data_IF_084131443893
#
_entry.id   IF_084131443893
#
_cell.length_a   1.000
_cell.length_b   1.000
_cell.length_c   1.000
_cell.angle_alpha   90.00
_cell.angle_beta   90.00
_cell.angle_gamma   90.00
#
_symmetry.space_group_name_H-M   'P 1'
#
loop_
_entity.id
_entity.type
_entity.pdbx_description
1 polymer ?
#
# COMPACT_ATOMS: atom_id res chain seq x y z
N UNK A 1 17.97 7.98 28.83
CA UNK A 1 16.93 7.20 28.46
C UNK A 1 17.48 6.65 26.81
N UNK A 2 17.29 5.88 26.99
CA UNK A 2 17.65 4.33 25.31
C UNK A 2 16.35 4.18 25.37
N UNK A 3 16.68 4.48 23.71
CA UNK A 3 15.44 3.55 22.63
C UNK A 3 15.38 2.15 23.28
N UNK A 4 14.56 1.78 23.47
CA UNK A 4 14.40 0.21 23.72
C UNK A 4 14.38 -0.37 22.47
N UNK A 5 14.39 -1.90 22.40
CA UNK A 5 14.39 -3.04 21.48
C UNK A 5 13.15 -2.83 20.59
N UNK A 6 11.88 -2.59 21.48
CA UNK A 6 10.27 -2.49 20.66
C UNK A 6 10.15 -1.41 19.62
N UNK A 7 11.06 -0.20 19.91
CA UNK A 7 10.94 0.83 19.31
C UNK A 7 11.87 1.08 17.91
N UNK A 8 12.60 0.55 18.27
CA UNK A 8 13.65 -0.32 16.90
C UNK A 8 13.13 -1.25 16.28
N UNK A 9 12.18 -1.93 16.50
CA UNK A 9 11.20 -2.65 15.61
C UNK A 9 10.58 -2.31 15.16
N UNK A 10 9.64 -1.37 16.20
CA UNK A 10 8.50 -0.48 15.28
C UNK A 10 8.87 0.17 14.38
N UNK A 11 9.68 0.93 14.75
CA UNK A 11 10.37 1.54 13.27
C UNK A 11 10.51 0.84 12.16
N UNK A 12 11.48 -0.04 11.97
CA UNK A 12 11.83 -0.90 11.15
C UNK A 12 10.48 -1.71 10.63
N UNK A 13 9.82 -2.45 11.04
CA UNK A 13 8.06 -2.48 10.38
C UNK A 13 7.75 -1.33 9.51
N UNK A 14 7.65 -0.48 10.05
CA UNK A 14 7.21 0.91 9.83
C UNK A 14 8.07 1.16 8.65
N UNK A 15 9.11 1.33 8.46
CA UNK A 15 10.16 1.54 7.54
C UNK A 15 9.95 0.86 6.17
N UNK A 16 10.21 -1.02 6.67
CA UNK A 16 9.81 -1.65 5.61
C UNK A 16 8.20 -1.78 5.08
N UNK A 17 7.64 -1.19 5.71
CA UNK A 17 5.81 -1.10 4.92
C UNK A 17 5.86 0.12 4.34
N UNK A 18 6.92 1.23 4.40
CA UNK A 18 6.71 2.34 3.56
C UNK A 18 7.64 2.24 2.41
N UNK A 19 8.64 1.25 2.62
CA UNK A 19 9.54 0.84 1.34
C UNK A 19 8.32 -0.29 0.75
N UNK A 20 7.64 -1.14 1.05
CA UNK A 20 6.95 -2.00 0.36
C UNK A 20 5.41 -0.89 -0.45
N UNK A 21 5.19 0.13 0.24
CA UNK A 21 4.38 0.78 -0.45
C UNK A 21 5.21 2.01 -1.62
N UNK A 22 6.52 2.48 -1.27
CA UNK A 22 7.41 2.96 -2.80
C UNK A 22 7.30 1.89 -3.68
N UNK A 23 7.67 0.77 -3.68
CA UNK A 23 8.03 -0.34 -4.49
C UNK A 23 6.73 -0.28 -5.56
N UNK A 24 5.61 -0.08 -4.89
CA UNK A 24 4.52 -0.10 -5.54
C UNK A 24 3.91 0.34 -6.51
N UNK A 25 4.24 1.79 -5.81
CA UNK A 25 4.32 3.34 -6.67
C UNK A 25 4.77 2.67 -8.76
N UNK A 26 5.92 2.35 -8.33
CA UNK A 26 7.46 1.53 -9.23
C UNK A 26 6.88 0.28 -10.11
N UNK A 27 5.70 -0.61 -9.07
CA UNK A 27 5.18 -1.60 -10.03
C UNK A 27 4.00 -1.03 -11.35
N UNK A 28 3.81 0.00 -11.05
CA UNK A 28 2.66 0.21 -12.16
C UNK A 28 3.55 0.36 -13.31
N UNK A 29 4.03 1.77 -13.59
CA UNK A 29 4.79 1.92 -15.13
C UNK A 29 5.57 1.13 -15.19
N UNK A 30 6.34 -0.05 -14.60
CA UNK A 30 7.23 -1.15 -15.07
C UNK A 30 6.45 -2.26 -15.55
N UNK A 31 5.14 -2.74 -14.84
CA UNK A 31 4.33 -3.73 -15.83
C UNK A 31 3.56 -3.19 -16.85
N UNK A 32 3.46 -2.21 -16.92
CA UNK A 32 2.37 -1.43 -18.25
C UNK A 32 2.57 -1.90 -19.32
N UNK A 33 3.73 -1.53 -19.98
CA UNK A 33 4.25 -2.34 -21.44
C UNK A 33 4.72 -3.86 -21.33
N UNK A 34 4.45 -4.30 -20.84
CA UNK A 34 4.91 -6.15 -20.64
C UNK A 34 3.04 -6.20 -20.99
N UNK A 35 2.14 -5.56 -19.84
CA UNK A 35 0.62 -5.91 -20.21
C UNK A 35 0.25 -5.59 -20.93
N UNK A 36 1.12 -4.70 -22.05
CA UNK A 36 0.49 -4.25 -23.70
C UNK A 36 0.85 -5.36 -24.01
N UNK A 37 1.72 -5.59 -24.24
CA UNK A 37 2.10 -6.97 -25.54
C UNK A 37 1.41 -7.93 -24.84
N UNK A 38 1.49 -8.56 -24.16
CA UNK A 38 0.32 -9.80 -23.49
C UNK A 38 -1.45 -9.56 -23.65
N UNK A 39 -1.92 -8.17 -23.52
CA UNK A 39 -2.99 -8.41 -23.36
C UNK A 39 -3.58 -7.72 -24.15
N UNK A 40 -2.66 -7.08 -25.69
CA UNK A 40 -3.41 -6.60 -26.36
C UNK A 40 -4.45 -5.14 -26.43
N UNK A 41 -3.65 -4.31 -25.18
CA UNK A 41 -4.58 -3.35 -24.85
C UNK A 41 -4.37 -2.23 -25.50
N UNK A 42 -5.39 -1.10 -25.55
CA UNK A 42 -5.61 -0.17 -26.41
C UNK A 42 -4.84 1.08 -25.58
N UNK A 43 -4.72 2.18 -26.11
CA UNK A 43 -3.94 3.25 -24.76
C UNK A 43 -4.93 3.55 -24.03
N UNK A 44 -6.45 3.86 -24.16
CA UNK A 44 -7.80 4.48 -23.13
C UNK A 44 -7.52 3.56 -21.81
N UNK A 45 -7.78 2.28 -22.41
CA UNK A 45 -7.85 1.12 -21.29
C UNK A 45 -6.42 1.58 -20.67
N UNK A 46 -4.78 1.81 -20.91
CA UNK A 46 -3.96 2.20 -19.52
C UNK A 46 -4.22 3.23 -18.99
N UNK A 47 -4.75 4.28 -19.38
CA UNK A 47 -5.28 5.21 -18.98
C UNK A 47 -6.33 5.14 -17.78
N UNK A 48 -7.33 4.32 -17.81
CA UNK A 48 -8.48 3.46 -17.16
C UNK A 48 -8.00 2.41 -15.97
N UNK A 49 -6.51 1.69 -16.50
CA UNK A 49 -6.02 1.31 -15.24
C UNK A 49 -5.61 1.87 -14.50
N UNK A 50 -4.84 3.58 -14.53
CA UNK A 50 -4.18 4.60 -13.71
C UNK A 50 -5.24 4.97 -13.28
N UNK A 51 -6.34 5.64 -13.39
CA UNK A 51 -7.42 6.16 -12.94
C UNK A 51 -7.69 5.32 -11.98
N UNK A 52 -8.17 3.56 -12.63
CA UNK A 52 -8.71 3.10 -11.09
C UNK A 52 -7.95 2.84 -10.32
N UNK A 53 -6.31 2.36 -10.40
CA UNK A 53 -5.92 2.24 -9.11
C UNK A 53 -6.14 3.81 -8.10
N UNK A 54 -5.80 5.16 -8.79
CA UNK A 54 -5.92 6.14 -7.90
C UNK A 54 -7.23 6.02 -6.98
N UNK A 55 -8.70 5.70 -7.90
CA UNK A 55 -9.98 5.80 -6.75
C UNK A 55 -9.32 4.58 -5.88
N UNK A 56 -9.08 3.40 -6.10
CA UNK A 56 -8.44 2.35 -5.26
C UNK A 56 -7.82 2.88 -3.95
N UNK A 57 -6.83 3.66 -4.65
CA UNK A 57 -5.86 3.97 -3.56
C UNK A 57 -6.80 5.11 -2.45
N UNK A 58 -7.46 6.28 -2.90
CA UNK A 58 -8.54 7.10 -2.34
C UNK A 58 -9.55 6.40 -1.36
N UNK A 59 -10.06 5.03 -1.74
CA UNK A 59 -11.17 4.92 -0.95
C UNK A 59 -10.93 3.82 0.20
N UNK A 60 -9.06 3.34 -0.28
CA UNK A 60 -8.26 2.65 0.82
C UNK A 60 -7.73 3.43 2.02
N UNK A 61 -7.77 4.71 1.45
CA UNK A 61 -7.07 5.67 2.49
C UNK A 61 -8.51 5.76 3.56
N UNK A 62 -9.38 6.45 3.23
CA UNK A 62 -10.40 6.80 3.52
C UNK A 62 -10.88 5.19 4.22
N UNK A 63 -11.21 4.36 3.69
CA UNK A 63 -11.56 3.01 4.53
C UNK A 63 -10.37 2.64 6.07
N UNK A 64 -9.45 1.96 5.67
CA UNK A 64 -8.51 2.25 6.22
C UNK A 64 -7.69 2.96 7.71
N UNK A 65 -7.90 3.97 7.46
CA UNK A 65 -7.78 4.96 8.18
C UNK A 65 -8.70 4.99 9.41
N UNK A 66 -9.73 5.25 8.91
CA UNK A 66 -11.04 5.28 9.93
C UNK A 66 -11.31 3.72 10.32
N UNK A 67 -10.77 2.62 10.27
CA UNK A 67 -10.52 1.32 10.71
C UNK A 67 -9.06 1.37 11.59
N UNK A 68 -8.32 2.22 11.33
CA UNK A 68 -7.25 2.05 12.49
C UNK A 68 -7.21 3.06 13.29
N UNK A 69 -8.16 4.01 13.59
CA UNK A 69 -8.03 4.46 14.68
C UNK A 69 -9.17 3.98 15.61
N UNK A 70 -10.23 2.76 15.19
CA UNK A 70 -11.01 1.89 16.06
C UNK A 70 -10.40 0.60 16.19
N UNK A 71 -9.52 0.03 15.19
CA UNK A 71 -9.19 -1.64 15.28
C UNK A 71 -7.95 -1.45 16.27
N UNK A 72 -6.84 -0.34 16.44
CA UNK A 72 -5.75 0.14 16.59
C UNK A 72 -4.79 -0.08 15.23
N UNK A 73 -3.94 0.75 15.35
CA UNK A 73 -2.87 0.95 14.05
C UNK A 73 -2.20 0.14 13.50
N UNK A 74 -1.36 -0.82 14.53
CA UNK A 74 -0.65 -2.17 14.19
C UNK A 74 -1.72 -2.89 13.30
N UNK A 75 -2.65 -2.88 13.86
CA UNK A 75 -3.86 -4.25 12.87
C UNK A 75 -4.45 -3.72 12.05
N UNK A 76 -4.52 -2.76 11.37
CA UNK A 76 -4.83 -1.62 10.66
C UNK A 76 -3.84 -2.19 9.46
N UNK A 77 -2.59 -1.80 9.66
CA UNK A 77 -1.48 -1.59 8.84
C UNK A 77 -1.59 -3.23 8.22
N UNK A 78 -1.37 -3.98 9.25
CA UNK A 78 -0.73 -5.25 8.84
C UNK A 78 -2.16 -6.08 8.22
N UNK A 79 -3.09 -5.72 8.05
CA UNK A 79 -4.98 -6.19 7.60
C UNK A 79 -4.36 -5.27 6.08
N UNK A 80 -4.15 -4.06 5.83
CA UNK A 80 -4.43 -3.71 4.43
C UNK A 80 -3.20 -4.30 3.84
N UNK A 81 -1.52 -4.41 4.66
CA UNK A 81 -0.39 -5.26 3.58
C UNK A 81 -1.17 -6.52 3.38
N UNK A 82 -2.05 -7.28 4.17
CA UNK A 82 -2.38 -8.22 3.58
C UNK A 82 -3.00 -8.93 2.67
N UNK A 83 -4.49 -7.65 2.89
CA UNK A 83 -5.39 -7.64 1.70
C UNK A 83 -4.17 -7.13 0.29
N UNK A 84 -3.07 -6.46 -0.11
CA UNK A 84 -2.64 -6.10 -0.84
C UNK A 84 -1.58 -7.18 -1.14
N UNK A 85 -0.76 -8.07 -0.64
CA UNK A 85 -0.40 -8.74 -1.05
C UNK A 85 -0.93 -10.09 -1.49
N UNK A 86 -2.37 -10.67 -1.26
CA UNK A 86 -3.33 -11.57 -1.52
C UNK A 86 -3.84 -10.66 -3.00
N UNK A 87 -4.51 -9.84 -3.27
CA UNK A 87 -4.99 -9.52 -4.64
C UNK A 87 -3.96 -9.22 -4.98
N UNK A 88 -2.57 -8.86 -5.25
CA UNK A 88 -1.38 -8.37 -5.96
C UNK A 88 -0.81 -10.46 -6.48
N UNK A 89 -1.04 -11.19 -5.49
CA UNK A 89 -0.48 -12.14 -5.89
C UNK A 89 -1.73 -12.68 -6.83
N UNK A 90 -2.96 -12.40 -6.56
CA UNK A 90 -4.05 -13.10 -7.69
C UNK A 90 -4.02 -12.39 -8.39
N UNK A 91 -3.88 -11.07 -8.89
CA UNK A 91 -3.53 -10.50 -9.96
C UNK A 91 -2.46 -11.22 -10.91
N UNK A 92 -1.39 -11.62 -11.00
CA UNK A 92 -0.33 -11.77 -11.44
C UNK A 92 -0.44 -13.34 -12.11
N UNK A 93 -1.60 -14.11 -11.68
CA UNK A 93 -2.25 -15.21 -12.49
C UNK A 93 -3.57 -15.00 -13.41
N UNK A 94 -3.65 -13.80 -13.10
CA UNK A 94 -4.84 -13.35 -14.07
C UNK A 94 -4.42 -13.22 -15.72
N UNK A 95 -4.94 -13.80 -16.72
CA UNK A 95 -4.63 -13.75 -17.87
C UNK A 95 -5.87 -12.49 -18.80
N UNK A 96 -6.49 -11.94 -18.36
CA UNK A 96 -7.51 -11.12 -18.97
C UNK A 96 -7.58 -9.83 -18.35
N UNK A 97 -7.44 -8.90 -19.00
CA UNK A 97 -7.46 -7.54 -18.96
C UNK A 97 -8.49 -6.88 -17.67
N UNK A 98 -9.80 -7.40 -18.26
CA UNK A 98 -11.02 -7.01 -16.94
C UNK A 98 -10.53 -7.38 -15.46
N UNK A 99 -10.14 -8.85 -15.55
CA UNK A 99 -9.77 -9.42 -14.16
C UNK A 99 -8.98 -9.07 -13.61
N UNK A 100 -7.72 -8.48 -14.64
CA UNK A 100 -6.24 -8.22 -13.84
C UNK A 100 -7.03 -6.27 -13.17
N UNK A 101 -7.59 -5.87 -14.13
CA UNK A 101 -7.96 -4.53 -13.72
C UNK A 101 -8.70 -4.71 -12.46
N UNK A 102 -9.61 -5.38 -12.21
CA UNK A 102 -10.41 -5.50 -10.57
C UNK A 102 -9.70 -5.67 -9.65
N UNK A 103 -8.62 -6.51 -9.75
CA UNK A 103 -7.65 -7.46 -8.68
C UNK A 103 -6.93 -6.42 -8.70
N UNK A 104 -6.17 -5.62 -9.18
CA UNK A 104 -5.25 -4.17 -8.81
C UNK A 104 -6.23 -3.26 -8.39
N UNK A 105 -7.43 -3.12 -8.75
CA UNK A 105 -8.57 -2.05 -7.92
C UNK A 105 -8.03 -2.80 -6.27
N UNK A 106 -8.82 -3.52 -5.97
CA UNK A 106 -8.78 -4.39 -4.47
C UNK A 106 -7.33 -3.97 -3.87
N UNK A 107 -6.32 -4.54 -4.85
CA UNK A 107 -4.65 -4.44 -4.32
C UNK A 107 -4.79 -2.73 -3.85
N UNK A 108 -4.95 -1.87 -4.74
CA UNK A 108 -4.95 -0.56 -4.30
C UNK A 108 -5.88 -0.01 -3.34
N UNK A 109 -6.96 -1.04 -3.33
CA UNK A 109 -7.45 -0.34 -1.87
C UNK A 109 -6.80 -0.82 -0.73
N UNK A 110 -6.12 -2.17 -0.75
CA UNK A 110 -4.97 -2.07 0.37
C UNK A 110 -3.99 -1.52 0.45
N UNK A 111 -3.18 -1.27 -0.11
CA UNK A 111 -2.20 0.01 -0.24
C UNK A 111 -2.38 1.13 0.23
N UNK A 112 -4.06 2.07 -0.24
CA UNK A 112 -4.20 2.95 -0.03
C UNK A 112 -3.89 3.72 1.36
N UNK A 113 -3.82 3.08 2.09
CA UNK A 113 -4.05 3.57 4.11
C UNK A 113 -2.86 2.99 4.66
N UNK A 114 -2.11 2.71 3.70
CA UNK A 114 -0.84 2.13 4.78
C UNK A 114 0.53 3.38 4.74
N UNK A 115 0.44 4.26 4.12
CA UNK A 115 1.31 5.46 4.31
C UNK A 115 0.89 6.04 5.54
N UNK A 116 0.04 6.54 5.49
CA UNK A 116 -0.28 7.27 6.81
C UNK A 116 -0.57 6.58 8.20
N UNK A 117 -0.62 5.52 8.16
CA UNK A 117 -1.02 4.68 9.51
C UNK A 117 0.47 3.88 10.03
N UNK A 118 1.20 3.68 8.90
CA UNK A 118 2.51 4.25 9.00
C UNK A 118 3.61 5.01 9.96
N UNK A 119 3.32 5.95 9.05
CA UNK A 119 3.75 7.48 9.73
C UNK A 119 3.21 7.67 11.23
N UNK A 120 1.66 7.37 11.16
CA UNK A 120 1.05 7.77 12.97
C UNK A 120 1.37 6.70 13.59
N UNK A 121 1.86 5.05 13.08
CA UNK A 121 2.34 3.97 13.84
C UNK A 121 3.61 4.47 15.07
N UNK A 122 4.86 5.08 13.80
CA UNK A 122 6.10 5.24 14.47
C UNK A 122 6.07 6.89 15.40
N UNK A 123 4.85 7.65 14.90
CA UNK A 123 4.64 8.77 15.57
C UNK A 123 3.81 8.55 17.02
N UNK A 124 3.62 7.30 17.06
CA UNK A 124 3.05 7.00 18.85
C UNK A 124 4.09 6.22 19.21
N UNK A 125 4.98 5.02 18.68
CA UNK A 125 6.05 4.65 19.01
C UNK A 125 7.22 5.28 19.53
N UNK A 126 7.57 6.60 18.84
CA UNK A 126 8.89 7.51 19.36
C UNK A 126 8.64 8.50 20.36
N UNK A 127 8.83 8.81 21.57
CA UNK A 127 9.10 9.13 23.07
C UNK A 127 9.23 10.75 21.84
N UNK A 128 8.46 12.01 22.83
CA UNK A 128 8.26 13.12 22.11
C UNK A 128 9.81 13.98 22.13
N UNK A 129 10.94 13.21 22.86
CA UNK A 129 12.21 13.69 22.64
C UNK A 129 13.28 13.89 21.37
N UNK A 130 12.47 13.13 20.35
CA UNK A 130 13.40 12.78 19.24
C UNK A 130 12.77 12.51 18.08
N UNK A 131 11.37 13.35 18.07
CA UNK A 131 10.37 13.67 16.99
C UNK A 131 11.26 14.36 15.98
N UNK A 132 12.47 15.27 16.01
CA UNK A 132 13.06 15.57 15.11
C UNK A 132 14.55 15.09 13.98
N UNK A 133 14.43 13.56 14.83
CA UNK A 133 15.72 13.19 14.18
C UNK A 133 14.93 11.73 13.39
N UNK A 134 13.79 11.67 13.12
CA UNK A 134 13.43 10.84 12.57
C UNK A 134 12.46 10.71 11.20
N UNK A 135 11.91 12.34 11.30
CA UNK A 135 11.13 12.92 10.07
C UNK A 135 12.58 13.61 8.89
#
# INVERSE_FOLDING_TARGET
AGVGYFQILAALCAGLALAADTVEFFVVPYILPSAEVELCIEDNEKDWLSKITLVGLALGGIGWGGLGDRLGRRRALLSAMSVHVLFIGVATFMPTYGTFMTARFCSAIGVGGAVPLAFAYVAECCPRTSRGRWT
#
